data_IF_464454965794
#
_entry.id   IF_464454965794
#
_cell.length_a   1.000
_cell.length_b   1.000
_cell.length_c   1.000
_cell.angle_alpha   90.00
_cell.angle_beta   90.00
_cell.angle_gamma   90.00
#
_symmetry.space_group_name_H-M   'P 1'
#
loop_
_entity.id
_entity.type
_entity.pdbx_description
1 polymer ?
#
# COMPACT_ATOMS: atom_id res chain seq x y z
N UNK A 1 1.94 -13.66 -16.34
CA UNK A 1 2.85 -14.31 -16.82
C UNK A 1 3.78 -13.74 -18.13
N UNK A 2 2.81 -13.02 -19.03
CA UNK A 2 3.00 -11.99 -20.08
C UNK A 2 4.10 -11.20 -19.58
N UNK A 3 3.54 -10.08 -18.40
CA UNK A 3 4.14 -8.94 -17.65
C UNK A 3 6.01 -9.50 -17.09
N UNK A 4 6.02 -10.70 -16.47
CA UNK A 4 7.45 -11.15 -16.44
C UNK A 4 7.86 -12.12 -17.70
N UNK A 5 7.51 -11.86 -18.55
CA UNK A 5 8.50 -12.32 -19.77
C UNK A 5 8.46 -11.33 -20.23
N UNK A 6 7.82 -10.22 -20.52
CA UNK A 6 8.18 -8.42 -21.31
C UNK A 6 9.30 -8.24 -20.45
N UNK A 7 9.30 -8.26 -18.94
CA UNK A 7 10.20 -7.65 -18.02
C UNK A 7 11.57 -8.41 -18.07
N UNK A 8 11.68 -9.88 -17.85
CA UNK A 8 12.87 -10.35 -18.25
C UNK A 8 13.69 -10.58 -19.50
N UNK A 9 12.64 -10.41 -20.49
CA UNK A 9 13.27 -9.97 -22.01
C UNK A 9 13.87 -8.40 -21.87
N UNK A 10 13.07 -7.44 -21.83
CA UNK A 10 13.72 -6.20 -21.72
C UNK A 10 15.09 -6.02 -20.60
N UNK A 11 15.03 -6.83 -19.26
CA UNK A 11 16.17 -6.54 -18.94
C UNK A 11 16.78 -7.54 -19.54
N UNK A 12 16.96 -8.68 -19.55
CA UNK A 12 18.20 -9.19 -20.36
C UNK A 12 18.24 -8.63 -21.84
N UNK A 13 18.13 -8.05 -22.58
CA UNK A 13 18.30 -7.03 -23.90
C UNK A 13 18.81 -6.08 -23.24
N UNK A 14 18.39 -5.10 -22.02
CA UNK A 14 19.68 -4.29 -21.59
C UNK A 14 20.58 -4.71 -20.45
N UNK A 15 20.81 -6.05 -20.52
CA UNK A 15 22.26 -6.69 -19.91
C UNK A 15 23.91 -6.10 -20.60
N UNK A 16 24.03 -4.97 -19.93
CA UNK A 16 25.61 -4.73 -20.23
C UNK A 16 26.07 -4.51 -19.17
N UNK A 17 27.74 -4.40 -19.59
CA UNK A 17 28.77 -4.17 -18.59
C UNK A 17 28.62 -2.28 -17.83
N UNK A 18 28.17 -1.75 -18.87
CA UNK A 18 27.35 -0.17 -18.47
C UNK A 18 26.49 -0.20 -17.80
N UNK A 19 25.60 -1.22 -17.75
CA UNK A 19 24.59 -1.23 -16.57
C UNK A 19 25.09 -1.55 -15.54
N UNK A 20 25.96 -2.45 -15.48
CA UNK A 20 26.51 -2.67 -13.87
C UNK A 20 27.33 -1.58 -13.60
N UNK A 21 27.82 -0.62 -13.92
CA UNK A 21 28.47 -0.09 -13.69
C UNK A 21 27.93 1.53 -13.24
N UNK A 22 26.43 1.35 -13.97
CA UNK A 22 25.50 2.43 -13.33
C UNK A 22 24.65 2.09 -12.14
N UNK A 23 24.92 0.74 -11.79
CA UNK A 23 24.49 0.41 -10.36
C UNK A 23 25.43 0.93 -9.22
N UNK A 24 26.70 0.89 -9.97
CA UNK A 24 27.52 1.35 -8.48
C UNK A 24 27.56 3.07 -8.51
N UNK A 25 26.89 3.77 -9.41
CA UNK A 25 26.52 5.14 -9.22
C UNK A 25 25.69 5.24 -8.41
N UNK A 26 24.67 4.39 -8.17
CA UNK A 26 23.51 4.58 -6.96
C UNK A 26 24.35 4.86 -5.35
N UNK A 27 25.21 4.20 -5.06
CA UNK A 27 25.59 4.05 -3.89
C UNK A 27 26.80 5.39 -3.91
N UNK A 28 26.86 6.81 -3.93
CA UNK A 28 27.36 7.47 -3.76
C UNK A 28 27.44 8.32 -2.58
N UNK A 29 27.84 8.51 -2.12
CA UNK A 29 27.71 9.36 -0.50
C UNK A 29 26.10 10.04 -0.48
N UNK A 30 26.03 11.36 -1.28
CA UNK A 30 24.54 11.77 -1.55
C UNK A 30 23.58 10.69 -2.17
N UNK A 31 23.80 9.59 -2.71
CA UNK A 31 22.60 8.98 -2.80
C UNK A 31 22.38 7.90 -1.62
N UNK A 32 23.62 7.77 -1.29
CA UNK A 32 23.24 6.66 0.03
C UNK A 32 22.93 7.28 1.30
N UNK A 33 22.50 8.75 1.28
CA UNK A 33 21.85 9.76 2.31
C UNK A 33 20.19 9.65 1.70
N UNK A 34 20.17 9.76 0.55
CA UNK A 34 19.03 9.73 0.00
C UNK A 34 17.82 8.54 0.30
N UNK A 35 18.66 7.15 0.02
CA UNK A 35 18.41 5.69 0.45
C UNK A 35 18.09 5.67 1.96
N UNK A 36 19.27 6.18 2.84
CA UNK A 36 19.00 5.96 4.03
C UNK A 36 17.50 7.37 5.04
N UNK A 37 17.36 8.31 4.45
CA UNK A 37 15.82 8.98 4.30
C UNK A 37 15.07 8.67 3.84
N UNK A 38 15.20 7.34 3.00
CA UNK A 38 14.10 6.65 2.40
C UNK A 38 13.52 5.63 3.27
N UNK A 39 14.45 4.89 4.14
CA UNK A 39 14.48 3.78 5.24
C UNK A 39 13.88 4.61 6.58
N UNK A 40 14.39 5.83 6.64
CA UNK A 40 13.50 6.58 8.24
C UNK A 40 11.93 6.79 7.80
N UNK A 41 11.55 7.53 6.49
CA UNK A 41 10.30 7.28 5.96
C UNK A 41 9.82 6.04 5.89
N UNK A 42 9.86 5.04 6.31
CA UNK A 42 9.39 3.30 6.36
C UNK A 42 8.91 3.74 7.83
N UNK A 43 9.40 4.44 8.75
CA UNK A 43 8.97 4.26 10.57
C UNK A 43 8.14 5.04 10.44
N UNK A 44 8.11 6.19 9.69
CA UNK A 44 6.93 7.27 9.83
C UNK A 44 6.10 6.94 9.28
N UNK A 45 5.99 6.16 7.90
CA UNK A 45 4.74 5.52 7.36
C UNK A 45 4.09 4.35 8.17
N UNK A 46 4.65 3.82 8.46
CA UNK A 46 4.10 2.17 9.25
C UNK A 46 3.54 2.89 10.70
N UNK A 47 4.27 3.95 11.47
CA UNK A 47 4.41 4.67 12.75
C UNK A 47 2.72 5.46 12.21
N UNK A 48 2.49 5.96 11.37
CA UNK A 48 0.73 6.88 10.91
C UNK A 48 -0.05 5.31 11.04
N UNK A 49 0.23 3.98 9.75
CA UNK A 49 -0.22 3.50 9.83
C UNK A 49 -0.59 2.88 11.28
N UNK A 50 0.05 1.90 12.12
CA UNK A 50 -0.21 1.59 13.56
C UNK A 50 -0.97 2.82 14.45
N UNK A 51 -0.59 4.14 14.14
CA UNK A 51 -1.48 4.90 14.92
C UNK A 51 -2.67 4.77 14.88
N UNK A 52 -2.94 4.84 13.58
CA UNK A 52 -4.24 4.99 12.68
C UNK A 52 -4.71 3.63 13.07
N UNK A 53 -4.72 2.72 13.20
CA UNK A 53 -4.97 1.26 13.40
C UNK A 53 -5.55 1.50 15.12
N UNK A 54 -4.97 1.84 15.59
CA UNK A 54 -4.90 1.76 17.47
C UNK A 54 -6.08 2.57 17.72
N UNK A 55 -5.77 4.19 16.76
CA UNK A 55 -7.25 4.80 16.92
C UNK A 55 -8.45 4.25 17.09
N UNK A 56 -8.73 3.63 15.72
CA UNK A 56 -9.88 3.17 15.08
C UNK A 56 -10.35 1.74 15.91
N UNK A 57 -9.60 0.89 16.25
CA UNK A 57 -9.90 -0.04 17.34
C UNK A 57 -10.00 0.40 18.72
N UNK A 58 -9.56 1.27 19.30
CA UNK A 58 -10.27 1.84 20.34
C UNK A 58 -11.31 1.88 21.02
N UNK A 59 -12.65 2.13 19.95
CA UNK A 59 -13.82 1.78 20.97
C UNK A 59 -14.08 0.41 20.75
N UNK A 60 -13.67 -0.67 20.26
CA UNK A 60 -13.81 -2.32 20.67
C UNK A 60 -12.91 -2.48 21.31
N UNK A 61 -11.83 -2.42 21.06
CA UNK A 61 -10.65 -3.05 22.62
C UNK A 61 -9.12 -2.14 22.30
N UNK A 62 -9.21 -1.81 23.80
CA UNK A 62 -7.55 -0.65 23.56
C UNK A 62 -6.07 -1.48 23.78
N UNK A 63 -5.70 -1.66 22.58
CA UNK A 63 -4.51 -2.26 22.66
C UNK A 63 -3.39 -0.81 22.95
N UNK A 64 -2.10 -1.85 23.40
CA UNK A 64 -0.78 -0.90 23.30
C UNK A 64 -0.47 -0.56 22.10
N UNK A 65 0.56 0.44 21.93
CA UNK A 65 1.22 0.81 20.87
C UNK A 65 2.27 -0.06 20.54
N UNK A 66 2.43 -1.00 20.95
CA UNK A 66 3.91 -1.78 20.74
C UNK A 66 2.78 -3.12 20.31
N UNK A 67 2.04 -3.32 20.91
CA UNK A 67 0.96 -4.38 19.99
C UNK A 67 -0.16 -4.05 18.92
N UNK A 68 -0.12 -2.96 18.87
CA UNK A 68 -0.78 -2.74 17.36
C UNK A 68 0.36 -2.27 16.12
N UNK A 69 1.94 -2.33 16.60
CA UNK A 69 2.97 -2.38 16.17
C UNK A 69 3.01 -3.88 15.49
N UNK A 70 2.98 -4.38 16.47
CA UNK A 70 3.26 -5.98 16.24
C UNK A 70 2.29 -6.53 15.13
N UNK A 71 1.15 -6.23 15.83
CA UNK A 71 -0.41 -6.72 14.79
C UNK A 71 -0.04 -6.09 13.21
N UNK A 72 0.32 -5.20 12.94
CA UNK A 72 -0.08 -4.26 11.72
C UNK A 72 1.18 -5.10 10.93
N UNK A 73 2.51 -5.18 11.12
CA UNK A 73 3.73 -5.97 10.54
C UNK A 73 3.47 -7.36 10.70
N UNK A 74 2.57 -8.10 12.12
CA UNK A 74 2.41 -9.37 11.35
C UNK A 74 1.14 -9.79 10.59
N UNK A 75 0.13 -8.48 10.35
CA UNK A 75 -0.69 -8.40 9.16
C UNK A 75 0.10 -8.17 7.76
N UNK A 76 0.95 -7.53 7.38
CA UNK A 76 1.85 -7.53 6.43
C UNK A 76 2.41 -8.29 6.04
N UNK A 77 2.67 -9.54 7.27
CA UNK A 77 3.70 -10.69 6.76
C UNK A 77 2.53 -11.62 6.50
N UNK A 78 1.62 -12.16 7.19
CA UNK A 78 0.73 -13.07 6.58
C UNK A 78 0.12 -12.85 5.65
N UNK A 79 -0.41 -11.42 5.16
CA UNK A 79 -1.33 -10.51 4.01
C UNK A 79 0.09 -10.99 2.44
N UNK A 80 0.96 -11.10 3.06
CA UNK A 80 2.32 -11.09 1.84
C UNK A 80 2.14 -12.59 1.02
N UNK A 81 2.49 -13.90 1.98
CA UNK A 81 1.69 -14.94 1.70
C UNK A 81 0.05 -15.40 1.49
N UNK A 82 -0.80 -14.58 0.83
CA UNK A 82 -1.64 -14.37 0.88
C UNK A 82 -2.21 -14.12 -0.92
N UNK A 83 -2.83 -14.43 -1.50
CA UNK A 83 -3.70 -13.78 -2.44
C UNK A 83 -4.15 -12.34 -2.11
N UNK A 84 -3.87 -11.01 -3.11
CA UNK A 84 -4.82 -9.60 -2.48
C UNK A 84 -4.64 -9.87 -1.38
N UNK A 85 -3.93 -10.16 -0.68
CA UNK A 85 -3.52 -9.73 0.82
C UNK A 85 -4.20 -9.96 2.03
N UNK A 86 -5.44 -10.92 1.20
CA UNK A 86 -6.10 -11.06 2.67
C UNK A 86 -6.13 -11.83 4.13
N UNK A 87 -4.62 -12.08 3.63
CA UNK A 87 -4.16 -12.83 5.15
C UNK A 87 -3.51 -11.61 6.41
N UNK A 88 -3.84 -10.45 5.55
CA UNK A 88 -3.12 -9.61 6.47
C UNK A 88 -4.57 -8.60 7.58
N UNK A 89 -5.69 -9.26 7.07
CA UNK A 89 -6.81 -9.01 8.04
C UNK A 89 -6.65 -10.07 9.22
N UNK A 90 -6.15 -11.27 9.05
CA UNK A 90 -5.90 -11.90 9.92
C UNK A 90 -4.92 -11.64 11.15
N UNK A 91 -3.97 -11.63 10.31
CA UNK A 91 -2.83 -10.96 11.41
C UNK A 91 -2.85 -9.77 12.37
N UNK A 92 -3.74 -9.27 11.52
CA UNK A 92 -3.93 -7.41 12.36
C UNK A 92 -4.97 -8.15 14.08
N UNK A 93 -5.48 -9.11 13.74
CA UNK A 93 -6.54 -9.01 14.98
C UNK A 93 -6.20 -10.23 16.00
N UNK A 94 -4.76 -10.49 15.84
CA UNK A 94 -4.01 -11.59 16.98
C UNK A 94 -4.70 -11.38 17.80
N UNK A 95 -4.27 -10.06 18.73
CA UNK A 95 -4.05 -9.46 19.74
C UNK A 95 -5.58 -9.26 19.99
N UNK A 96 -6.37 -9.49 19.61
CA UNK A 96 -8.01 -9.02 19.92
C UNK A 96 -8.80 -10.29 20.95
N UNK A 97 -9.29 -10.18 21.48
CA UNK A 97 -10.35 -11.28 22.07
C UNK A 97 -11.15 -11.75 20.77
N UNK A 98 -11.64 -12.88 20.86
CA UNK A 98 -11.82 -13.66 19.72
C UNK A 98 -13.51 -13.04 19.49
N UNK A 99 -14.29 -12.46 19.89
CA UNK A 99 -15.87 -11.58 19.91
C UNK A 99 -15.01 -10.51 19.37
N UNK A 100 -14.27 -9.59 19.25
CA UNK A 100 -13.51 -8.36 19.54
C UNK A 100 -13.18 -8.52 17.85
N UNK A 101 -12.65 -9.53 17.36
CA UNK A 101 -11.71 -9.65 16.00
C UNK A 101 -13.05 -9.04 14.64
N UNK A 102 -14.18 -9.46 14.75
CA UNK A 102 -14.95 -9.58 13.24
C UNK A 102 -15.10 -7.83 13.27
N UNK A 103 -15.56 -7.10 14.76
CA UNK A 103 -15.46 -5.49 14.69
C UNK A 103 -14.07 -5.05 14.11
N UNK A 104 -13.14 -5.29 14.91
CA UNK A 104 -11.14 -5.02 14.32
C UNK A 104 -11.48 -5.02 12.82
N UNK A 105 -11.82 -6.53 11.86
CA UNK A 105 -11.77 -6.67 10.82
C UNK A 105 -12.16 -5.42 9.94
N UNK A 106 -13.82 -5.33 10.34
CA UNK A 106 -14.35 -4.71 9.56
C UNK A 106 -13.99 -3.26 9.76
N UNK A 107 -13.69 -2.81 10.92
CA UNK A 107 -12.40 -1.19 10.98
C UNK A 107 -11.49 -1.45 9.89
N UNK A 108 -10.65 -2.52 10.16
CA UNK A 108 -9.59 -2.62 9.20
C UNK A 108 -10.14 -2.27 7.15
N UNK A 109 -10.98 -2.89 7.08
CA UNK A 109 -11.03 -2.95 6.01
C UNK A 109 -12.12 -1.34 5.34
N UNK A 110 -12.45 -0.74 6.57
CA UNK A 110 -13.38 0.37 6.02
C UNK A 110 -11.86 1.42 6.19
N UNK A 111 -10.98 0.86 7.13
CA UNK A 111 -9.76 1.97 6.40
C UNK A 111 -8.73 1.71 5.04
N UNK A 112 -8.55 0.09 4.70
CA UNK A 112 -8.53 0.17 3.32
C UNK A 112 -9.47 1.04 2.40
N UNK A 113 -10.95 0.88 2.84
CA UNK A 113 -11.91 2.07 1.51
C UNK A 113 -11.00 3.35 1.49
N UNK A 114 -10.57 3.63 2.60
CA UNK A 114 -10.63 5.35 2.86
C UNK A 114 -9.47 5.25 2.40
N UNK A 115 -8.13 4.21 2.39
CA UNK A 115 -6.87 5.13 2.02
C UNK A 115 -7.11 4.96 0.07
N UNK A 116 -8.10 3.05 -0.22
CA UNK A 116 -8.21 3.74 -2.13
C UNK A 116 -8.68 4.62 -2.24
N UNK A 117 -9.89 5.30 -1.88
CA UNK A 117 -10.34 6.34 -2.09
C UNK A 117 -9.09 8.01 -2.42
N UNK A 118 -8.30 7.80 -1.05
CA UNK A 118 -7.18 9.27 -1.45
C UNK A 118 -5.96 8.28 -2.11
N UNK A 119 -5.68 7.56 -2.34
CA UNK A 119 -5.23 6.81 -4.02
C UNK A 119 -6.16 7.53 -5.20
N UNK A 120 -6.80 7.12 -5.02
CA UNK A 120 -7.98 7.66 -6.30
C UNK A 120 -7.87 8.86 -6.84
N UNK A 121 -8.23 9.92 -5.75
CA UNK A 121 -8.15 11.34 -5.83
C UNK A 121 -7.07 11.90 -6.42
N UNK A 122 -5.79 11.19 -5.84
CA UNK A 122 -4.21 11.04 -5.78
C UNK A 122 -4.04 10.90 -7.81
N UNK A 123 -4.58 9.80 -7.72
CA UNK A 123 -4.20 9.66 -9.06
C UNK A 123 -5.02 10.54 -10.11
N UNK A 124 -6.23 11.24 -9.86
CA UNK A 124 -6.74 11.73 -10.60
C UNK A 124 -5.66 13.38 -10.52
N UNK A 125 -5.40 13.48 -9.65
CA UNK A 125 -4.21 14.73 -9.24
C UNK A 125 -3.23 14.42 -10.68
N UNK A 126 -2.83 13.17 -10.25
CA UNK A 126 -1.68 12.72 -11.38
C UNK A 126 -1.60 12.74 -12.42
N UNK A 127 -2.85 12.15 -12.84
CA UNK A 127 -3.56 12.31 -14.34
C UNK A 127 -3.42 13.70 -15.05
N UNK A 128 -3.98 14.71 -14.39
CA UNK A 128 -3.48 16.51 -14.82
C UNK A 128 -2.10 16.61 -14.94
N UNK A 129 -1.62 16.08 -14.06
CA UNK A 129 -0.06 16.43 -14.60
C UNK A 129 0.23 15.69 -15.70
N UNK A 130 -0.12 14.59 -15.83
CA UNK A 130 0.68 13.98 -16.82
C UNK A 130 -0.20 14.16 -18.30
N UNK A 131 -1.38 14.81 -18.34
CA UNK A 131 -2.24 14.83 -19.02
C UNK A 131 -1.83 15.40 -20.53
N UNK A 132 -0.68 15.95 -20.67
CA UNK A 132 0.35 15.96 -21.52
C UNK A 132 0.92 15.27 -22.40
N UNK A 133 0.96 13.77 -21.55
CA UNK A 133 1.93 12.66 -22.23
C UNK A 133 1.16 11.29 -22.22
N UNK A 134 -0.77 12.18 -22.63
CA UNK A 134 -1.29 10.94 -22.73
C UNK A 134 -2.51 11.37 -23.69
N UNK A 135 -2.33 9.92 -24.72
CA UNK A 135 -3.35 10.13 -26.21
C UNK A 135 -4.76 10.73 -25.02
N UNK A 136 -5.76 11.80 -25.94
CA UNK A 136 -6.97 12.27 -25.08
C UNK A 136 -7.95 11.55 -24.99
N UNK A 137 -8.05 10.29 -26.06
CA UNK A 137 -9.27 9.61 -25.97
C UNK A 137 -8.83 8.84 -24.53
N UNK A 138 -7.76 7.97 -24.35
CA UNK A 138 -7.42 7.46 -23.36
C UNK A 138 -7.67 8.64 -22.48
N UNK A 139 -7.21 9.27 -22.17
CA UNK A 139 -7.34 10.08 -20.94
C UNK A 139 -8.73 10.32 -20.45
N UNK A 140 -9.75 10.81 -21.35
CA UNK A 140 -10.87 10.69 -20.54
C UNK A 140 -11.52 9.57 -20.20
N UNK A 141 -11.27 8.26 -21.34
CA UNK A 141 -12.04 7.08 -20.63
C UNK A 141 -10.96 7.01 -19.00
N UNK A 142 -9.79 7.04 -19.18
CA UNK A 142 -9.21 7.05 -17.50
C UNK A 142 -10.08 7.85 -16.54
N UNK A 143 -10.00 9.12 -17.01
CA UNK A 143 -10.55 9.89 -15.89
C UNK A 143 -12.21 9.98 -15.61
N UNK A 144 -13.02 9.47 -16.65
CA UNK A 144 -14.47 8.47 -16.10
C UNK A 144 -14.47 7.43 -15.27
N UNK A 145 -13.38 6.61 -15.75
CA UNK A 145 -13.57 5.24 -15.24
C UNK A 145 -12.88 5.35 -13.16
N UNK A 146 -12.00 6.53 -13.03
CA UNK A 146 -11.29 6.97 -11.95
C UNK A 146 -12.50 7.81 -11.19
N UNK A 147 -13.28 8.51 -11.94
CA UNK A 147 -14.58 9.44 -11.51
C UNK A 147 -15.51 8.77 -10.94
N UNK A 148 -16.07 6.99 -11.52
CA UNK A 148 -17.02 6.01 -11.15
C UNK A 148 -16.37 5.16 -10.31
N UNK A 149 -15.48 4.88 -9.92
CA UNK A 149 -14.55 4.26 -8.68
C UNK A 149 -14.52 5.18 -7.72
N UNK A 150 -14.09 6.27 -7.83
CA UNK A 150 -14.13 7.56 -6.89
C UNK A 150 -16.27 7.51 -5.97
N UNK A 151 -16.81 7.27 -6.99
CA UNK A 151 -18.20 8.13 -6.77
C UNK A 151 -18.67 6.45 -5.71
N UNK A 152 -18.35 5.12 -6.41
CA UNK A 152 -18.26 4.21 -5.81
C UNK A 152 -18.10 4.01 -4.55
N UNK A 153 -16.24 4.13 -4.23
CA UNK A 153 -15.87 3.97 -2.80
C UNK A 153 -17.18 4.72 -1.81
N UNK A 154 -16.62 6.84 -2.57
CA UNK A 154 -17.71 7.58 -1.19
C UNK A 154 -19.16 7.40 -1.01
N UNK A 155 -19.73 6.90 -2.02
CA UNK A 155 -21.03 6.21 -2.02
C UNK A 155 -21.21 4.84 -0.60
N UNK A 156 -20.01 3.79 -1.01
CA UNK A 156 -20.09 3.24 0.27
C UNK A 156 -19.60 3.48 1.45
N UNK A 157 -18.48 4.47 1.43
CA UNK A 157 -18.17 4.54 2.67
C UNK A 157 -19.32 5.92 4.02
N UNK A 158 -20.01 6.46 3.07
CA UNK A 158 -21.45 7.37 3.10
C UNK A 158 -22.18 6.47 4.00
N UNK A 159 -22.08 5.08 3.31
CA UNK A 159 -23.54 4.52 3.77
C UNK A 159 -22.62 3.18 4.31
N UNK A 160 -21.50 3.52 5.12
CA UNK A 160 -20.70 1.89 5.56
C UNK A 160 -21.67 1.68 7.08
N UNK A 161 -22.23 2.53 7.83
CA UNK A 161 -23.14 1.87 8.98
C UNK A 161 -24.50 1.33 8.25
N UNK A 162 -25.32 1.27 7.40
CA UNK A 162 -26.21 0.76 6.58
C UNK A 162 -25.49 -0.39 6.06
N UNK A 163 -24.37 -0.82 5.09
CA UNK A 163 -23.84 -1.76 5.22
C UNK A 163 -23.46 -2.88 5.98
N UNK A 164 -23.08 -2.37 7.33
CA UNK A 164 -22.50 -2.85 8.78
C UNK A 164 -24.07 -3.49 8.99
N UNK A 165 -24.83 -2.64 8.73
CA UNK A 165 -26.19 -3.52 9.47
C UNK A 165 -26.83 -4.64 8.63
N UNK A 166 -26.59 -4.47 7.21
CA UNK A 166 -27.02 -5.39 6.24
C UNK A 166 -25.90 -6.86 6.07
N UNK A 167 -24.68 -6.32 6.72
CA UNK A 167 -23.68 -7.27 6.91
C UNK A 167 -24.29 -8.03 8.07
N UNK A 168 -24.59 -7.99 9.23
CA UNK A 168 -25.68 -8.13 10.19
C UNK A 168 -26.82 -9.20 10.11
N UNK A 169 -27.19 -8.79 8.68
CA UNK A 169 -28.31 -9.41 8.58
C UNK A 169 -28.25 -10.92 7.48
N UNK A 170 -26.64 -11.40 6.69
CA UNK A 170 -26.17 -12.20 6.89
C UNK A 170 -26.05 -13.38 7.18
N UNK A 171 -26.40 -14.60 6.81
CA UNK A 171 -26.39 -16.13 7.63
C UNK A 171 -25.30 -16.26 7.70
N UNK A 172 -23.71 -16.54 6.88
CA UNK A 172 -22.83 -16.71 7.35
C UNK A 172 -22.14 -16.06 8.46
N UNK A 173 -22.45 -13.93 9.04
CA UNK A 173 -22.22 -13.61 9.60
C UNK A 173 -22.95 -13.57 10.90
N UNK A 174 -23.72 -14.24 11.16
CA UNK A 174 -24.78 -13.97 12.50
C UNK A 174 -24.07 -14.54 13.69
N UNK A 175 -22.99 -15.34 13.34
CA UNK A 175 -22.35 -15.49 14.81
C UNK A 175 -21.42 -14.80 14.96
N UNK A 176 -20.67 -13.59 14.53
CA UNK A 176 -20.17 -12.60 14.78
C UNK A 176 -21.19 -11.46 15.60
N UNK A 177 -21.07 -11.45 16.54
CA UNK A 177 -20.95 -9.50 17.28
C UNK A 177 -20.40 -8.45 16.74
N UNK A 178 -21.60 -7.81 15.95
CA UNK A 178 -21.68 -6.29 15.18
C UNK A 178 -22.29 -5.84 16.02
N UNK A 179 -22.77 -5.77 17.29
CA UNK A 179 -23.62 -4.91 18.09
C UNK A 179 -22.78 -3.54 18.65
N UNK A 180 -23.02 -2.37 18.25
CA UNK A 180 -22.90 -1.37 18.77
C UNK A 180 -21.67 -0.64 18.13
N UNK A 181 -21.21 -1.51 16.84
CA UNK A 181 -19.94 -1.50 15.62
C UNK A 181 -20.86 -0.12 15.15
N UNK A 182 -20.36 1.35 15.28
CA UNK A 182 -20.87 2.56 14.55
C UNK A 182 -20.19 3.44 14.07
N UNK A 183 -19.45 3.51 13.09
CA UNK A 183 -18.59 4.71 12.73
C UNK A 183 -19.07 6.13 12.36
N UNK A 184 -18.54 7.05 13.50
CA UNK A 184 -19.77 8.27 13.10
C UNK A 184 -18.11 8.98 11.84
N UNK A 185 -18.83 10.38 11.69
CA UNK A 185 -18.11 11.13 11.35
C UNK A 185 -16.63 11.42 11.20
N UNK A 186 -16.29 12.20 12.13
CA UNK A 186 -15.33 12.79 12.87
C UNK A 186 -14.42 11.59 12.78
N UNK A 187 -14.36 10.15 12.91
CA UNK A 187 -13.59 9.09 13.20
C UNK A 187 -13.61 9.31 11.70
N UNK A 188 -14.19 9.28 10.53
CA UNK A 188 -13.99 8.81 9.03
C UNK A 188 -13.18 10.05 8.63
N UNK A 189 -13.15 11.29 8.90
CA UNK A 189 -12.66 12.54 8.56
C UNK A 189 -10.92 12.50 9.17
N UNK A 190 -10.74 12.07 10.40
CA UNK A 190 -9.50 11.53 11.14
C UNK A 190 -8.40 9.99 9.96
N UNK A 191 -9.55 9.35 9.64
CA UNK A 191 -9.22 8.17 8.99
C UNK A 191 -8.31 8.60 7.35
N UNK A 192 -9.02 9.53 6.88
CA UNK A 192 -9.28 10.31 5.72
C UNK A 192 -7.46 11.19 5.59
N UNK A 193 -7.55 11.88 6.23
CA UNK A 193 -6.94 12.77 7.31
C UNK A 193 -5.12 12.25 7.18
N UNK A 194 -5.31 10.93 7.97
CA UNK A 194 -4.35 10.33 8.60
C UNK A 194 -3.44 9.24 7.33
N UNK A 195 -4.66 8.69 6.13
CA UNK A 195 -4.29 8.49 5.05
C UNK A 195 -3.93 8.91 3.77
N UNK A 196 -4.39 10.21 4.10
CA UNK A 196 -3.76 11.46 3.19
C UNK A 196 -2.21 11.71 3.41
N UNK A 197 -1.94 11.93 4.21
CA UNK A 197 -0.47 12.19 4.86
C UNK A 197 0.60 10.86 5.36
N UNK A 198 -0.27 9.46 4.62
CA UNK A 198 0.71 8.49 4.66
C UNK A 198 0.96 8.16 3.23
N UNK A 199 -0.21 8.41 2.46
CA UNK A 199 0.21 8.72 0.85
C UNK A 199 1.46 9.58 0.79
N UNK A 200 1.17 10.78 1.18
CA UNK A 200 2.44 11.85 1.45
C UNK A 200 3.89 11.13 1.40
N UNK A 201 3.43 10.92 2.47
CA UNK A 201 5.22 10.12 2.68
C UNK A 201 5.53 9.06 2.11
N UNK A 202 4.65 8.31 1.47
CA UNK A 202 4.94 6.88 0.99
C UNK A 202 5.44 7.72 -0.20
N UNK A 203 4.52 8.59 -1.16
CA UNK A 203 5.03 9.37 -2.72
C UNK A 203 6.34 10.10 -2.39
N UNK A 204 7.01 10.86 -1.41
CA UNK A 204 8.40 11.17 -0.83
C UNK A 204 8.97 10.40 -1.18
N UNK A 205 8.91 9.23 -0.47
CA UNK A 205 9.87 7.97 0.06
C UNK A 205 9.89 7.50 -1.57
N UNK A 206 9.14 7.25 -2.48
CA UNK A 206 9.53 6.74 -3.62
C UNK A 206 10.11 7.88 -4.78
N UNK A 207 9.85 9.22 -4.35
CA UNK A 207 10.59 10.24 -5.15
C UNK A 207 12.04 10.29 -4.51
N UNK A 208 12.36 10.04 -3.47
CA UNK A 208 13.99 10.08 -2.96
C UNK A 208 14.51 8.67 -3.62
N UNK A 209 13.92 7.91 -3.76
CA UNK A 209 14.73 6.94 -4.28
C UNK A 209 14.61 6.73 -5.76
N UNK A 210 13.79 7.41 -6.37
CA UNK A 210 13.98 7.73 -7.94
C UNK A 210 15.02 8.99 -7.89
N UNK A 211 15.00 9.86 -7.24
CA UNK A 211 16.63 10.76 -7.07
C UNK A 211 17.42 10.16 -7.18
N UNK A 212 17.66 9.37 -5.90
CA UNK A 212 18.47 8.69 -5.50
C UNK A 212 19.31 7.72 -6.91
N UNK A 213 18.19 6.93 -7.96
CA UNK A 213 18.71 6.08 -8.93
C UNK A 213 19.34 6.91 -9.91
N UNK A 214 19.13 8.67 -9.74
CA UNK A 214 19.57 9.59 -10.81
C UNK A 214 18.16 9.77 -12.08
N UNK A 215 16.99 9.77 -11.62
CA UNK A 215 15.61 10.19 -12.24
C UNK A 215 15.85 11.64 -11.98
N UNK A 216 15.58 12.48 -13.35
CA UNK A 216 15.94 13.91 -13.53
C UNK A 216 14.24 14.08 -14.48
N UNK A 217 13.73 15.07 -14.10
CA UNK A 217 12.74 15.94 -15.02
C UNK A 217 11.92 17.11 -14.05
N UNK A 218 10.80 17.66 -14.87
CA UNK A 218 10.05 18.48 -14.36
C UNK A 218 9.19 17.70 -12.80
N UNK A 219 9.01 18.02 -11.84
CA UNK A 219 8.69 17.88 -10.74
C UNK A 219 6.97 17.37 -10.74
N UNK A 220 6.68 18.04 -11.72
CA UNK A 220 4.80 17.97 -11.74
C UNK A 220 5.00 16.76 -12.28
N UNK A 221 5.73 16.03 -13.83
CA UNK A 221 5.83 14.58 -14.37
C UNK A 221 6.25 13.87 -13.11
N UNK A 222 6.69 13.82 -12.67
CA UNK A 222 7.46 12.79 -11.75
C UNK A 222 6.44 12.71 -10.91
N UNK A 223 5.79 13.83 -9.85
CA UNK A 223 4.37 13.49 -9.03
C UNK A 223 3.58 12.76 -9.75
N UNK A 224 3.33 13.13 -10.58
CA UNK A 224 2.16 12.58 -11.61
C UNK A 224 2.63 11.28 -11.94
N UNK A 225 3.62 10.67 -12.31
CA UNK A 225 4.09 8.98 -12.74
C UNK A 225 3.76 8.55 -11.54
N UNK A 226 4.07 9.07 -10.14
CA UNK A 226 4.57 8.56 -8.74
C UNK A 226 2.50 8.25 -8.43
N UNK A 227 1.72 9.35 -8.85
CA UNK A 227 0.56 8.93 -8.20
C UNK A 227 0.02 7.99 -9.37
N UNK A 228 0.45 8.20 -10.40
CA UNK A 228 -0.42 6.77 -11.44
C UNK A 228 0.17 5.19 -11.29
N UNK A 229 1.29 5.41 -10.71
CA UNK A 229 1.90 4.46 -10.22
C UNK A 229 1.40 3.67 -9.31
N UNK A 230 0.83 4.41 -8.31
CA UNK A 230 0.22 3.82 -7.24
C UNK A 230 -1.26 3.32 -7.41
N UNK A 231 -1.74 4.33 -8.26
CA UNK A 231 -3.37 4.12 -8.95
C UNK A 231 -3.50 2.35 -9.02
N UNK A 232 -2.54 2.15 -10.38
CA UNK A 232 -2.54 1.05 -10.90
C UNK A 232 -2.02 -0.09 -10.23
N UNK A 233 -1.08 0.15 -9.38
CA UNK A 233 -0.87 -1.04 -8.68
C UNK A 233 -2.24 -1.55 -7.56
N UNK A 234 -2.94 -0.42 -7.32
CA UNK A 234 -3.91 -0.57 -6.02
C UNK A 234 -5.24 -1.25 -6.78
N UNK A 235 -5.35 -1.31 -8.06
CA UNK A 235 -6.65 -1.69 -8.63
C UNK A 235 -6.14 -3.20 -8.81
N UNK A 236 -4.80 -3.71 -8.87
CA UNK A 236 -4.68 -5.14 -9.24
C UNK A 236 -4.32 -5.82 -8.36
N UNK A 237 -5.08 -6.74 -7.94
CA UNK A 237 -5.07 -7.71 -6.79
C UNK A 237 -4.18 -8.86 -7.18
N UNK A 238 -2.74 -9.00 -6.21
CA UNK A 238 -1.42 -9.53 -6.78
C UNK A 238 -0.90 -10.37 -5.56
N UNK A 239 -0.38 -11.59 -5.91
CA UNK A 239 0.82 -12.48 -5.10
C UNK A 239 1.96 -11.38 -4.97
N UNK A 240 2.52 -11.01 -3.57
CA UNK A 240 3.38 -10.11 -3.28
C UNK A 240 4.64 -10.83 -4.12
N UNK A 241 5.07 -11.87 -4.78
CA UNK A 241 6.28 -12.00 -5.65
C UNK A 241 5.88 -11.58 -7.14
N UNK A 242 5.03 -11.66 -6.91
CA UNK A 242 4.83 -10.96 -8.73
C UNK A 242 4.76 -9.46 -8.43
N UNK A 243 3.76 -8.79 -7.22
CA UNK A 243 4.02 -7.62 -7.09
C UNK A 243 5.28 -6.61 -7.44
N UNK A 244 6.44 -7.29 -7.27
CA UNK A 244 7.89 -6.62 -7.54
C UNK A 244 8.09 -6.44 -9.18
N UNK A 245 7.75 -7.11 -9.43
CA UNK A 245 7.77 -7.39 -10.95
C UNK A 245 6.93 -6.24 -11.99
N UNK A 246 5.57 -6.19 -11.48
CA UNK A 246 4.46 -5.68 -12.40
C UNK A 246 4.68 -4.30 -11.41
N UNK A 247 5.44 -3.61 -10.46
CA UNK A 247 5.41 -2.87 -10.16
C UNK A 247 6.91 -2.19 -11.22
N UNK A 248 7.78 -2.94 -11.21
CA UNK A 248 9.11 -2.34 -11.83
C UNK A 248 8.84 -1.98 -13.25
N UNK A 249 7.76 -2.57 -13.93
CA UNK A 249 7.52 -2.74 -15.17
C UNK A 249 6.40 -1.22 -15.47
N UNK A 250 5.53 -1.13 -14.38
CA UNK A 250 4.70 0.16 -14.25
C UNK A 250 5.70 1.17 -14.30
N UNK A 251 6.87 1.26 -13.43
CA UNK A 251 7.55 2.24 -13.17
C UNK A 251 8.25 2.89 -14.38
N UNK A 252 9.31 1.49 -15.42
CA UNK A 252 9.60 1.83 -16.55
C UNK A 252 8.27 2.04 -17.92
N UNK A 253 7.44 2.01 -17.32
CA UNK A 253 6.18 2.42 -18.64
C UNK A 253 5.97 3.41 -18.38
N UNK A 254 5.98 4.56 -17.09
CA UNK A 254 5.74 5.67 -16.65
C UNK A 254 6.63 6.71 -16.93
N UNK A 255 7.46 6.16 -16.43
CA UNK A 255 9.29 6.75 -16.18
C UNK A 255 10.13 6.40 -17.69
N UNK A 256 9.89 5.88 -18.35
CA UNK A 256 11.12 5.37 -19.55
C UNK A 256 10.70 6.44 -20.51
N UNK A 257 9.91 7.27 -20.48
CA UNK A 257 9.34 8.29 -21.69
C UNK A 257 9.99 9.68 -21.08
N UNK A 258 10.72 9.73 -19.46
CA UNK A 258 11.42 10.83 -19.08
C UNK A 258 12.43 11.04 -19.43
N UNK A 259 13.08 9.78 -20.18
CA UNK A 259 14.62 9.70 -20.64
C UNK A 259 15.44 8.76 -19.34
N UNK A 260 14.62 8.56 -18.81
CA UNK A 260 15.74 7.47 -17.25
C UNK A 260 15.48 6.57 -17.87
N UNK A 261 16.97 5.52 -17.64
CA UNK A 261 17.21 4.49 -18.03
C UNK A 261 16.74 3.23 -17.17
N UNK A 262 15.71 2.19 -17.63
CA UNK A 262 15.15 0.91 -17.11
C UNK A 262 15.71 0.55 -15.99
N UNK A 263 16.83 0.47 -16.29
CA UNK A 263 17.50 -0.75 -14.97
C UNK A 263 17.59 0.37 -13.64
N UNK A 264 17.94 1.65 -13.73
CA UNK A 264 17.82 2.32 -12.26
C UNK A 264 16.66 2.60 -11.74
N UNK A 265 15.25 2.92 -12.80
CA UNK A 265 13.71 2.44 -12.54
C UNK A 265 13.41 1.43 -11.95
N UNK A 266 13.66 0.42 -12.10
CA UNK A 266 13.67 -1.35 -11.82
C UNK A 266 14.36 -1.28 -10.54
N UNK A 267 15.80 -0.76 -10.39
CA UNK A 267 16.11 -0.78 -8.93
C UNK A 267 15.17 0.20 -7.97
N UNK A 268 14.79 1.17 -8.34
CA UNK A 268 14.12 2.35 -7.76
C UNK A 268 13.11 1.69 -6.99
N UNK A 269 11.98 1.00 -7.87
CA UNK A 269 10.92 0.52 -7.88
C UNK A 269 11.49 -0.93 -6.56
N UNK A 270 12.19 -1.82 -6.73
CA UNK A 270 12.50 -2.74 -5.92
C UNK A 270 13.00 -2.36 -4.95
N UNK A 271 13.60 -1.05 -4.36
CA UNK A 271 14.04 -0.64 -3.31
C UNK A 271 12.71 -0.19 -2.31
N UNK A 272 12.10 0.27 -2.88
CA UNK A 272 10.69 0.67 -2.36
C UNK A 272 9.84 -0.15 -2.03
N UNK A 273 9.86 -1.61 -2.50
CA UNK A 273 8.75 -2.70 -2.33
C UNK A 273 9.56 -3.48 -1.20
N UNK A 274 11.24 -3.69 -1.25
CA UNK A 274 11.90 -3.75 -0.47
C UNK A 274 11.42 -3.34 0.94
N UNK A 275 12.00 -1.99 1.29
CA UNK A 275 11.64 -1.29 2.53
C UNK A 275 10.77 -1.28 2.70
N UNK A 276 9.40 -1.42 2.11
CA UNK A 276 7.86 -1.12 2.58
C UNK A 276 7.03 -2.59 2.95
N UNK A 277 7.42 -3.50 2.41
CA UNK A 277 6.89 -4.58 1.92
C UNK A 277 7.82 -6.22 3.00
N UNK A 278 8.91 -6.13 2.10
CA UNK A 278 9.93 -7.02 2.95
C UNK A 278 10.34 -6.83 4.36
N UNK A 279 10.91 -5.62 4.83
CA UNK A 279 11.58 -5.22 5.91
C UNK A 279 10.70 -5.35 6.75
N UNK A 280 8.85 -4.81 6.96
CA UNK A 280 7.76 -5.17 7.95
C UNK A 280 7.53 -6.43 7.82
N UNK A 281 7.30 -7.44 6.55
CA UNK A 281 7.28 -8.95 6.85
C UNK A 281 8.37 -9.77 7.44
N UNK A 282 9.28 -9.44 7.33
CA UNK A 282 11.04 -10.28 8.49
C UNK A 282 10.23 -10.07 9.54
N UNK A 283 9.96 -8.40 9.91
CA UNK A 283 9.73 -8.48 11.38
C UNK A 283 8.80 -8.78 11.90
N UNK A 284 7.33 -8.93 11.04
CA UNK A 284 6.08 -9.19 11.07
C UNK A 284 6.80 -10.82 12.07
N UNK A 285 7.29 -11.73 10.70
CA UNK A 285 7.60 -12.89 11.27
C UNK A 285 7.79 -13.54 12.05
N UNK A 286 8.96 -12.38 12.75
CA UNK A 286 9.96 -12.53 14.19
C UNK A 286 8.50 -12.10 15.10
N UNK A 287 7.82 -10.98 15.20
CA UNK A 287 6.89 -10.89 15.92
C UNK A 287 5.89 -12.13 16.35
N UNK A 288 5.76 -12.90 15.69
CA UNK A 288 4.62 -14.16 14.88
C UNK A 288 5.38 -15.21 15.92
N UNK A 289 6.19 -15.38 15.41
CA UNK A 289 6.64 -16.57 16.29
C UNK A 289 7.22 -16.70 18.30
N UNK A 290 7.65 -14.75 18.20
CA UNK A 290 8.25 -14.58 19.37
C UNK A 290 6.25 -14.79 20.13
N UNK A 291 5.45 -14.27 20.32
CA UNK A 291 4.15 -14.40 20.38
C UNK A 291 3.43 -15.57 20.50
N UNK A 292 4.23 -16.60 19.82
CA UNK A 292 3.41 -18.36 20.19
C UNK A 292 2.52 -18.25 19.40
N UNK A 293 1.87 -17.11 18.47
CA UNK A 293 0.39 -17.37 18.16
C UNK A 293 0.40 -19.09 17.51
N UNK A 294 -0.55 -19.96 17.97
CA UNK A 294 -0.94 -21.53 16.83
C UNK A 294 -2.02 -20.90 15.86
N UNK A 295 -1.82 -21.09 14.91
CA UNK A 295 -3.34 -21.13 13.94
C UNK A 295 -3.86 -22.75 14.37
N UNK A 296 -5.04 -22.77 15.00
CA UNK A 296 -5.66 -23.80 15.41
C UNK A 296 -5.95 -24.72 16.45
N UNK A 297 -5.21 -24.18 17.58
CA UNK A 297 -5.62 -24.86 19.09
C UNK A 297 -6.29 -23.88 19.73
N UNK A 298 -7.36 -24.22 19.95
CA UNK A 298 -8.75 -23.47 20.80
C UNK A 298 -8.05 -23.52 21.91
N UNK A 299 -6.92 -22.19 22.44
CA UNK A 299 -6.56 -22.05 23.61
C UNK A 299 -7.31 -23.00 24.69
N UNK A 300 -6.83 -23.49 25.85
CA UNK A 300 -7.71 -24.33 26.67
C UNK A 300 -7.38 -22.95 28.04
N UNK A 301 -8.94 -22.41 28.06
CA UNK A 301 -8.87 -21.07 29.39
C UNK A 301 -8.40 -21.92 30.52
#
# INVERSE_FOLDING_TARGET
LACLALIVQRLYQSYSAENLNSVKEIFTVYNSFLIALAILLLFLNWGIEVFKWQLFTKPVERISFSKAWQSVWMGVCIGNLTPGRLGEFAGRVLFFKPEHRAKATTLHFVSGIVQLIVTIVMGCVGLLCFSTMIDKSYFAFILIAEAVLLLLFTLLLVRVNNVIVWLRKANFLKKFDFSHLQIERPMLLKMLFLSTIRYIVFAVQFYLLLAACGVQGNIYHIAGAITITYLLLSTIPMISFIEVAIRAFVVVLLFGGLGSNDWKLSIAATLLWLINIVIPSVAGYVFLVRNKFTFGKKQKI
#
